data_IF_913516393537
#
_entry.id   IF_913516393537
#
_cell.length_a   1.000
_cell.length_b   1.000
_cell.length_c   1.000
_cell.angle_alpha   90.00
_cell.angle_beta   90.00
_cell.angle_gamma   90.00
#
_symmetry.space_group_name_H-M   'P 1'
#
loop_
_entity.id
_entity.type
_entity.pdbx_description
1 polymer ?
#
# COMPACT_ATOMS: atom_id res chain seq x y z
N UNK A 1 8.09 15.67 3.71
CA UNK A 1 8.77 14.97 2.56
C UNK A 1 10.41 15.02 2.95
N UNK A 2 10.87 13.96 2.90
CA UNK A 2 12.25 14.19 3.08
C UNK A 2 12.84 14.61 2.03
N UNK A 3 14.31 15.55 2.45
CA UNK A 3 14.66 16.51 1.49
C UNK A 3 16.36 15.25 0.57
N UNK A 4 16.92 15.84 -0.11
CA UNK A 4 17.45 15.32 -1.25
C UNK A 4 18.90 16.29 -0.79
N UNK A 5 20.21 15.66 -0.26
CA UNK A 5 21.57 16.42 -0.23
C UNK A 5 22.11 16.02 -1.44
N UNK A 6 22.76 17.39 -1.89
CA UNK A 6 23.66 17.22 -2.82
C UNK A 6 25.53 17.71 -2.56
N UNK A 7 25.71 16.57 -2.61
CA UNK A 7 27.64 16.97 -2.20
C UNK A 7 28.79 17.07 -3.45
N UNK A 8 29.67 17.37 -3.88
CA UNK A 8 30.43 17.05 -4.51
C UNK A 8 31.85 18.22 -4.73
N UNK A 9 33.19 17.89 -4.42
CA UNK A 9 34.10 19.33 -5.16
C UNK A 9 33.45 19.93 -6.61
N UNK A 10 33.11 19.03 -6.97
CA UNK A 10 32.53 19.59 -8.62
C UNK A 10 31.83 20.43 -8.61
N UNK A 11 31.71 21.69 -8.48
CA UNK A 11 30.56 22.62 -8.30
C UNK A 11 29.43 22.82 -9.46
N UNK A 12 30.26 22.81 -10.56
CA UNK A 12 29.18 22.58 -11.95
C UNK A 12 28.36 21.52 -11.52
N UNK A 13 28.96 20.50 -11.55
CA UNK A 13 28.07 18.85 -11.11
C UNK A 13 27.13 19.01 -10.50
N UNK A 14 27.03 19.66 -9.10
CA UNK A 14 26.37 19.87 -8.48
C UNK A 14 25.20 20.94 -8.76
N UNK A 15 25.76 21.63 -9.46
CA UNK A 15 24.73 22.86 -10.02
C UNK A 15 23.43 22.47 -11.02
N UNK A 16 24.02 21.25 -11.64
CA UNK A 16 23.46 20.33 -12.58
C UNK A 16 22.37 19.50 -12.16
N UNK A 17 22.88 19.03 -10.84
CA UNK A 17 21.87 17.74 -10.52
C UNK A 17 20.98 18.54 -9.56
N UNK A 18 21.39 20.08 -9.04
CA UNK A 18 20.25 20.45 -8.17
C UNK A 18 19.01 20.91 -9.51
N UNK A 19 19.43 21.37 -10.15
CA UNK A 19 18.73 22.10 -11.34
C UNK A 19 17.68 20.77 -11.77
N UNK A 20 18.54 20.15 -11.84
CA UNK A 20 17.85 18.08 -12.53
C UNK A 20 16.35 17.67 -11.57
N UNK A 21 17.12 18.19 -9.94
CA UNK A 21 15.98 17.54 -9.49
C UNK A 21 14.67 18.89 -8.68
N UNK A 22 15.01 19.83 -8.99
CA UNK A 22 14.47 21.29 -9.26
C UNK A 22 13.14 20.90 -10.18
N UNK A 23 13.76 20.68 -11.14
CA UNK A 23 12.69 20.41 -12.83
C UNK A 23 11.73 19.00 -12.35
N UNK A 24 12.27 18.06 -11.75
CA UNK A 24 11.50 16.77 -11.19
C UNK A 24 10.42 17.46 -10.09
N UNK A 25 10.47 18.68 -9.68
CA UNK A 25 9.95 19.10 -8.24
C UNK A 25 10.32 18.82 -6.95
N UNK A 26 11.43 18.48 -7.07
CA UNK A 26 12.36 17.92 -5.76
C UNK A 26 12.74 19.57 -4.64
N UNK A 27 12.65 19.48 -3.42
CA UNK A 27 13.24 20.43 -2.79
C UNK A 27 14.45 20.01 -2.31
N UNK A 28 15.59 20.15 -3.21
CA UNK A 28 17.27 19.42 -3.07
C UNK A 28 17.54 20.61 -2.34
N UNK A 29 18.65 20.23 -1.32
CA UNK A 29 19.93 20.91 -0.75
C UNK A 29 21.48 20.94 -0.94
N UNK A 30 21.95 21.75 -0.63
CA UNK A 30 23.33 21.48 -1.07
C UNK A 30 23.73 21.60 -0.07
N UNK A 31 24.99 20.26 0.37
CA UNK A 31 25.92 19.85 1.76
C UNK A 31 27.29 19.99 0.88
N UNK A 32 27.73 20.32 1.93
CA UNK A 32 29.56 21.00 1.71
C UNK A 32 30.27 19.49 1.54
N UNK A 33 31.72 19.62 1.71
CA UNK A 33 32.39 18.04 2.10
C UNK A 33 32.56 17.95 3.29
N UNK A 34 32.40 16.94 3.70
CA UNK A 34 32.17 16.61 5.54
C UNK A 34 31.39 17.61 5.88
N UNK A 35 30.51 18.25 5.80
CA UNK A 35 29.24 18.30 6.47
C UNK A 35 28.54 17.29 6.77
N UNK A 36 27.92 17.33 8.25
CA UNK A 36 26.65 17.09 8.46
C UNK A 36 25.54 16.76 8.14
N UNK A 37 25.18 15.03 7.70
CA UNK A 37 23.71 14.94 7.07
C UNK A 37 22.72 15.71 8.00
N UNK A 38 22.09 16.50 7.09
CA UNK A 38 20.51 17.29 8.45
C UNK A 38 19.80 15.59 8.34
N UNK A 39 18.77 15.50 9.73
CA UNK A 39 18.02 14.57 10.29
C UNK A 39 17.01 14.71 9.55
N UNK A 40 16.66 15.62 8.06
CA UNK A 40 15.46 15.36 7.30
C UNK A 40 15.82 15.80 5.90
N UNK A 41 17.23 15.02 5.81
CA UNK A 41 17.61 14.35 4.49
C UNK A 41 17.92 12.38 4.19
N UNK A 42 16.67 12.73 3.46
CA UNK A 42 16.86 10.86 3.46
C UNK A 42 18.35 10.42 2.62
N UNK A 43 18.35 11.15 1.95
CA UNK A 43 20.03 10.49 0.73
C UNK A 43 20.39 11.87 0.58
N UNK A 44 22.08 11.01 0.54
CA UNK A 44 22.69 12.32 -0.39
C UNK A 44 23.30 11.72 -1.46
N UNK A 45 23.26 12.52 -2.87
CA UNK A 45 23.60 12.05 -4.02
C UNK A 45 25.07 12.91 -4.18
N UNK A 46 25.88 11.94 -4.69
CA UNK A 46 27.28 13.23 -4.90
C UNK A 46 28.19 11.99 -5.94
N UNK A 47 29.13 12.41 -7.07
CA UNK A 47 29.59 11.89 -7.94
C UNK A 47 30.86 10.34 -7.61
N UNK A 48 30.54 9.57 -8.93
CA UNK A 48 30.71 8.08 -8.62
C UNK A 48 32.01 8.42 -7.80
N UNK A 49 33.00 8.89 -8.22
CA UNK A 49 34.41 9.02 -7.64
C UNK A 49 34.79 9.22 -6.32
N UNK A 50 33.48 10.28 -5.83
CA UNK A 50 33.71 10.61 -4.30
C UNK A 50 32.85 10.22 -3.58
N UNK A 51 32.04 9.32 -3.89
CA UNK A 51 31.54 8.31 -3.41
C UNK A 51 32.20 7.67 -1.86
N UNK A 52 31.34 8.19 -0.71
CA UNK A 52 31.85 7.54 0.36
C UNK A 52 30.45 7.35 1.46
N UNK A 53 30.61 6.08 2.22
CA UNK A 53 29.51 5.68 3.67
C UNK A 53 28.37 5.26 2.32
N UNK A 54 27.19 6.20 2.68
CA UNK A 54 26.03 5.49 2.98
C UNK A 54 25.33 6.78 1.34
N UNK A 55 26.18 7.00 0.89
CA UNK A 55 26.14 8.44 -0.25
C UNK A 55 25.94 7.38 -1.43
N UNK A 56 24.78 8.34 -2.58
CA UNK A 56 24.70 6.95 -4.12
C UNK A 56 25.67 7.90 -5.14
N UNK A 57 26.47 7.64 -5.60
CA UNK A 57 27.31 7.98 -6.47
C UNK A 57 26.91 7.60 -8.18
N UNK A 58 26.47 9.06 -8.62
CA UNK A 58 25.95 9.16 -9.93
C UNK A 58 27.14 9.20 -11.11
N UNK A 59 27.07 8.73 -12.25
CA UNK A 59 28.49 9.10 -13.23
C UNK A 59 27.76 10.15 -14.11
N UNK A 60 28.83 10.84 -14.12
CA UNK A 60 28.67 12.36 -14.79
C UNK A 60 28.24 11.50 -16.32
N UNK A 61 28.75 10.54 -16.97
CA UNK A 61 28.37 10.28 -18.14
C UNK A 61 27.02 9.47 -18.52
N UNK A 62 26.64 9.32 -17.58
CA UNK A 62 25.17 8.47 -17.03
C UNK A 62 24.40 9.32 -16.15
N UNK A 63 24.26 10.73 -16.22
CA UNK A 63 23.82 11.51 -14.85
C UNK A 63 22.51 11.46 -15.16
N UNK A 64 21.34 11.42 -15.77
CA UNK A 64 20.02 11.17 -16.25
C UNK A 64 19.72 9.89 -15.66
N UNK A 65 20.19 9.04 -15.77
CA UNK A 65 19.80 7.65 -15.62
C UNK A 65 20.36 7.58 -14.68
N UNK A 66 21.18 7.51 -13.87
CA UNK A 66 21.83 7.38 -12.53
C UNK A 66 20.93 7.71 -11.41
N UNK A 67 20.67 9.28 -11.76
CA UNK A 67 20.16 9.79 -10.71
C UNK A 67 18.24 9.24 -11.19
N UNK A 68 17.61 9.15 -11.94
CA UNK A 68 16.76 8.56 -11.78
C UNK A 68 16.60 6.96 -11.09
N UNK A 69 17.50 6.44 -11.30
CA UNK A 69 17.98 5.34 -10.05
C UNK A 69 18.12 5.35 -8.70
N UNK A 70 19.02 6.77 -8.54
CA UNK A 70 18.63 7.14 -7.22
C UNK A 70 17.58 7.61 -6.88
N UNK A 71 16.68 8.37 -7.61
CA UNK A 71 15.04 8.90 -6.89
C UNK A 71 14.61 7.98 -6.72
N UNK A 72 14.81 6.84 -7.39
CA UNK A 72 13.51 5.27 -7.35
C UNK A 72 13.99 4.74 -5.59
N UNK A 73 15.06 4.87 -5.19
CA UNK A 73 15.44 4.43 -3.53
C UNK A 73 14.57 5.89 -2.36
N UNK A 74 15.03 7.05 -2.99
CA UNK A 74 14.65 7.67 -1.99
C UNK A 74 13.22 8.35 -1.79
N UNK A 75 12.29 8.32 -2.84
CA UNK A 75 10.46 8.03 -2.74
C UNK A 75 10.66 6.82 -2.03
N UNK A 76 9.91 7.21 -0.85
CA UNK A 76 9.27 6.11 -0.18
C UNK A 76 8.65 4.63 -0.57
N UNK A 77 8.65 4.87 -2.33
CA UNK A 77 8.29 3.79 -3.11
C UNK A 77 9.95 3.06 -2.95
N UNK A 78 10.03 1.88 -2.33
CA UNK A 78 10.91 0.59 -2.24
C UNK A 78 10.62 0.39 -4.16
N UNK A 79 11.30 0.68 -4.74
CA UNK A 79 11.35 -0.09 -6.15
C UNK A 79 11.01 -1.81 -6.29
N UNK A 80 10.23 -2.32 -5.98
CA UNK A 80 9.88 -3.51 -6.34
C UNK A 80 9.37 -2.67 -7.64
N UNK A 81 9.45 -3.16 -9.18
CA UNK A 81 8.26 -2.93 -9.93
C UNK A 81 7.07 -3.80 -8.96
N UNK A 82 5.97 -3.22 -8.73
CA UNK A 82 4.95 -3.67 -8.42
C UNK A 82 3.55 -2.94 -8.72
N UNK A 83 1.93 -3.15 -8.39
CA UNK A 83 1.40 -2.74 -9.05
C UNK A 83 0.68 -2.01 -7.36
N UNK A 84 0.52 -1.03 -7.13
CA UNK A 84 0.08 -0.58 -5.98
C UNK A 84 -1.65 -0.17 -5.74
N UNK A 85 -2.23 -0.54 -4.61
CA UNK A 85 -3.91 -0.32 -4.57
C UNK A 85 -4.07 0.47 -3.42
N UNK A 86 -4.66 1.71 -3.29
CA UNK A 86 -5.00 2.15 -2.26
C UNK A 86 -6.83 2.24 -2.29
N UNK A 87 -6.89 1.77 -1.02
CA UNK A 87 -9.10 1.49 -0.58
C UNK A 87 -9.21 2.41 0.36
N UNK A 88 -10.02 3.17 0.28
CA UNK A 88 -10.99 3.86 1.23
C UNK A 88 -11.75 3.15 1.47
N UNK A 89 -11.83 2.40 2.66
CA UNK A 89 -13.10 1.55 3.29
C UNK A 89 -14.51 2.15 3.16
N UNK A 90 -15.52 1.91 2.66
CA UNK A 90 -16.80 2.50 2.77
C UNK A 90 -17.85 1.62 2.19
N UNK A 91 -19.42 2.20 2.18
CA UNK A 91 -20.69 1.65 1.38
C UNK A 91 -19.99 1.24 -0.10
N UNK A 92 -19.22 2.53 -0.24
CA UNK A 92 -18.88 2.41 -2.23
C UNK A 92 -17.55 2.91 -2.00
N UNK A 93 -16.37 1.89 -1.48
CA UNK A 93 -15.15 2.03 -1.58
C UNK A 93 -14.39 2.93 -2.23
N UNK A 94 -13.45 3.97 -2.69
CA UNK A 94 -12.99 4.05 -3.71
C UNK A 94 -11.59 3.93 -3.57
N UNK A 95 -10.86 3.24 -5.05
CA UNK A 95 -10.11 2.49 -5.19
C UNK A 95 -9.16 3.59 -5.97
N UNK A 96 -7.83 3.57 -5.83
CA UNK A 96 -6.37 4.23 -6.49
C UNK A 96 -5.28 3.32 -6.98
N UNK A 97 -5.24 2.98 -8.51
CA UNK A 97 -3.90 2.49 -8.78
C UNK A 97 -2.62 3.10 -9.10
N UNK A 98 -1.61 2.44 -8.80
CA UNK A 98 -0.23 3.29 -9.44
C UNK A 98 0.79 1.72 -10.06
N UNK A 99 1.31 1.70 -11.35
CA UNK A 99 2.17 1.07 -11.41
C UNK A 99 3.41 1.53 -11.34
N UNK A 100 4.32 0.72 -10.93
CA UNK A 100 5.77 1.06 -11.13
C UNK A 100 6.09 2.66 -10.17
N UNK A 101 4.98 3.26 -9.42
CA UNK A 101 5.04 4.53 -8.84
C UNK A 101 4.34 5.62 -10.00
N UNK A 102 3.61 5.15 -11.21
CA UNK A 102 3.02 6.12 -11.77
C UNK A 102 1.35 6.05 -11.38
N UNK A 103 0.54 6.59 -11.12
CA UNK A 103 -1.26 6.29 -11.10
C UNK A 103 -1.69 5.99 -12.16
N UNK A 104 -2.33 4.89 -12.49
CA UNK A 104 -3.00 4.58 -14.30
C UNK A 104 -4.53 5.08 -13.59
N UNK A 105 -5.11 4.84 -12.70
CA UNK A 105 -6.57 5.40 -12.37
C UNK A 105 -7.16 5.01 -11.09
N UNK A 106 -8.46 5.12 -11.27
CA UNK A 106 -9.18 5.50 -9.66
C UNK A 106 -10.27 5.10 -10.22
N UNK A 107 -11.56 4.64 -8.87
CA UNK A 107 -12.50 3.88 -9.58
C UNK A 107 -13.27 4.31 -8.30
N UNK A 108 -14.55 4.64 -7.93
CA UNK A 108 -15.74 4.75 -7.00
C UNK A 108 -16.25 2.89 -7.21
N UNK A 109 -16.43 2.37 -6.09
CA UNK A 109 -17.53 0.83 -6.76
C UNK A 109 -18.69 1.11 -5.73
N UNK A 110 -19.45 0.74 -6.06
CA UNK A 110 -20.85 0.28 -5.75
C UNK A 110 -20.87 -0.38 -3.98
N UNK A 111 -19.80 -1.68 -4.02
CA UNK A 111 -20.26 -2.18 -2.99
C UNK A 111 -18.88 -2.52 -2.40
N UNK A 112 -18.83 -2.72 -1.08
CA UNK A 112 -16.94 -3.53 -0.75
C UNK A 112 -16.00 -4.75 -0.96
N UNK A 113 -17.53 -5.59 -1.69
CA UNK A 113 -17.28 -6.85 -1.97
C UNK A 113 -16.33 -6.81 -3.63
N UNK A 114 -16.77 -5.59 -4.12
CA UNK A 114 -15.97 -5.05 -5.40
C UNK A 114 -15.11 -4.96 -5.40
N UNK A 115 -14.31 -5.13 -4.59
CA UNK A 115 -12.63 -4.59 -4.29
C UNK A 115 -11.99 -5.53 -4.73
N UNK A 116 -12.23 -6.88 -4.32
CA UNK A 116 -11.25 -8.18 -4.66
C UNK A 116 -11.68 -8.29 -6.11
N UNK A 117 -12.22 -8.19 -6.81
CA UNK A 117 -12.09 -8.17 -8.51
C UNK A 117 -11.47 -6.92 -8.91
N UNK A 118 -11.66 -6.17 -8.82
CA UNK A 118 -10.45 -5.08 -9.22
C UNK A 118 -8.92 -5.47 -8.73
N UNK A 119 -8.54 -5.80 -7.80
CA UNK A 119 -7.79 -6.40 -7.11
C UNK A 119 -7.39 -7.34 -8.01
N UNK A 120 -8.08 -8.32 -8.25
CA UNK A 120 -7.67 -9.45 -9.09
C UNK A 120 -7.87 -9.10 -10.90
N UNK A 121 -8.51 -8.15 -11.54
CA UNK A 121 -8.13 -7.39 -12.47
C UNK A 121 -6.82 -7.04 -12.54
N UNK A 122 -6.45 -5.94 -11.80
CA UNK A 122 -5.20 -5.44 -11.95
C UNK A 122 -3.50 -6.66 -11.49
N UNK A 123 -3.62 -7.58 -10.89
CA UNK A 123 -2.94 -8.74 -10.89
C UNK A 123 -2.91 -9.51 -12.35
N UNK A 124 -4.30 -9.78 -13.05
CA UNK A 124 -4.21 -10.60 -14.06
C UNK A 124 -3.55 -9.13 -15.39
N UNK A 125 -3.64 -8.43 -15.36
CA UNK A 125 -3.29 -7.02 -16.23
C UNK A 125 -1.87 -7.02 -16.02
N UNK A 126 -1.41 -6.96 -15.20
CA UNK A 126 0.08 -7.02 -14.32
C UNK A 126 0.50 -8.41 -13.95
N UNK A 127 0.53 -9.67 -14.19
CA UNK A 127 1.11 -10.63 -13.78
C UNK A 127 2.64 -10.80 -13.32
N UNK A 128 3.73 -10.06 -13.91
CA UNK A 128 4.90 -10.02 -14.52
C UNK A 128 5.21 -9.06 -13.24
N UNK A 129 3.91 -8.26 -12.26
CA UNK A 129 4.58 -7.53 -10.76
C UNK A 129 3.76 -8.19 -9.45
N UNK A 130 4.50 -8.18 -8.40
CA UNK A 130 3.73 -8.07 -7.49
C UNK A 130 2.92 -6.92 -6.89
N UNK A 131 1.80 -7.49 -6.53
CA UNK A 131 0.33 -6.63 -6.00
C UNK A 131 0.41 -5.89 -4.49
N UNK A 132 0.57 -4.72 -3.77
CA UNK A 132 0.36 -4.30 -2.84
C UNK A 132 -0.92 -3.64 -2.69
N UNK A 133 -1.70 -4.07 -1.91
CA UNK A 133 -3.17 -3.75 -1.44
C UNK A 133 -2.82 -2.67 -0.07
N UNK A 134 -3.18 -1.92 -0.06
CA UNK A 134 -3.41 -0.55 1.69
C UNK A 134 -4.49 0.03 1.50
N UNK A 135 -5.16 -0.42 2.79
CA UNK A 135 -6.42 -0.24 2.98
C UNK A 135 -6.69 0.49 4.32
N UNK A 136 -7.75 1.76 4.28
CA UNK A 136 -7.63 2.44 5.31
C UNK A 136 -8.02 2.25 6.57
N UNK A 137 -8.22 2.93 7.94
CA UNK A 137 -8.77 2.32 9.05
C UNK A 137 -9.99 3.01 9.67
N UNK A 138 -10.84 3.13 7.99
CA UNK A 138 -12.05 3.63 8.56
C UNK A 138 -12.97 3.08 8.96
N UNK A 139 -14.71 2.62 8.42
CA UNK A 139 -15.98 1.93 9.42
C UNK A 139 -14.67 0.61 9.41
N UNK A 140 -14.98 0.13 10.87
CA UNK A 140 -14.14 -1.45 10.94
C UNK A 140 -15.09 -2.45 10.28
N UNK A 141 -16.23 -2.30 10.37
CA UNK A 141 -16.94 -3.77 9.73
C UNK A 141 -16.72 -3.82 8.17
N UNK A 142 -17.08 -2.62 7.39
CA UNK A 142 -16.61 -2.76 6.05
C UNK A 142 -15.45 -2.72 5.50
N UNK A 143 -14.07 -1.95 6.33
CA UNK A 143 -12.61 -2.40 6.56
C UNK A 143 -12.70 -3.91 6.97
N UNK A 144 -13.03 -4.78 7.72
CA UNK A 144 -12.18 -6.01 7.64
C UNK A 144 -13.59 -6.71 6.66
N UNK A 145 -14.58 -7.09 6.11
CA UNK A 145 -14.88 -7.32 4.90
C UNK A 145 -13.86 -7.44 3.65
N UNK A 146 -13.43 -6.16 3.27
CA UNK A 146 -12.31 -6.03 2.45
C UNK A 146 -11.21 -6.53 2.99
N UNK A 147 -10.76 -6.56 3.83
CA UNK A 147 -9.53 -7.29 4.37
C UNK A 147 -9.71 -9.09 3.90
N UNK A 148 -10.47 -9.62 4.47
CA UNK A 148 -11.17 -10.96 4.37
C UNK A 148 -11.35 -11.42 3.11
N UNK A 149 -11.77 -10.22 2.00
CA UNK A 149 -11.91 -10.63 0.51
C UNK A 149 -10.31 -10.82 0.13
N UNK A 150 -9.71 -10.10 0.71
CA UNK A 150 -8.06 -9.73 0.36
C UNK A 150 -6.89 -10.86 0.77
N UNK A 151 -7.85 -11.42 1.99
CA UNK A 151 -6.41 -12.28 2.72
C UNK A 151 -6.60 -14.05 1.95
N UNK A 152 -7.87 -14.30 1.06
CA UNK A 152 -7.63 -15.48 0.02
C UNK A 152 -7.25 -15.48 -0.77
N UNK A 153 -6.39 -14.06 -1.20
CA UNK A 153 -5.83 -14.01 -3.00
C UNK A 153 -4.26 -13.65 -2.56
N UNK A 154 -3.81 -14.21 -1.22
CA UNK A 154 -2.19 -13.90 -1.85
C UNK A 154 -1.47 -12.92 -1.68
N UNK A 155 -1.90 -11.69 -1.54
CA UNK A 155 -1.42 -10.45 -1.75
C UNK A 155 -1.40 -9.57 -0.69
N UNK A 156 -0.10 -9.07 -0.49
CA UNK A 156 0.59 -7.88 0.52
C UNK A 156 -0.16 -7.46 0.74
N UNK A 157 -0.95 -7.12 2.07
CA UNK A 157 -1.91 -6.02 2.73
C UNK A 157 -1.19 -5.11 3.31
N UNK A 158 -1.53 -4.08 3.65
CA UNK A 158 -1.48 -3.04 4.60
C UNK A 158 -2.31 -2.20 5.30
N UNK A 159 -2.05 -2.25 6.34
CA UNK A 159 -3.38 -1.43 6.90
C UNK A 159 -3.03 0.37 7.36
N UNK A 160 -3.86 1.09 6.98
CA UNK A 160 -3.17 2.56 6.66
C UNK A 160 -3.76 3.19 8.10
N UNK A 161 -3.35 4.28 9.28
CA UNK A 161 -3.78 4.56 9.92
C UNK A 161 -3.98 6.43 9.20
N UNK A 162 -5.36 6.32 8.73
CA UNK A 162 -6.06 7.46 8.37
C UNK A 162 -5.96 8.73 9.34
N UNK A 163 -6.53 8.34 11.15
CA UNK A 163 -6.21 8.96 12.25
C UNK A 163 -5.24 9.94 12.46
N UNK A 164 -4.11 9.92 12.09
CA UNK A 164 -3.13 10.70 12.52
C UNK A 164 -3.03 12.37 11.15
N UNK A 165 -3.99 12.00 10.40
CA UNK A 165 -3.79 13.46 9.27
C UNK A 165 -4.94 13.44 9.33
N UNK A 166 -5.78 13.94 10.43
CA UNK A 166 -6.84 15.18 10.11
C UNK A 166 -6.98 16.25 9.67
N UNK A 167 -6.53 16.43 8.37
CA UNK A 167 -6.06 17.87 7.68
C UNK A 167 -7.47 17.27 6.59
N UNK A 168 -9.28 17.56 6.59
CA UNK A 168 -10.21 18.21 5.59
C UNK A 168 -10.49 17.53 3.83
N UNK A 169 -10.61 16.79 3.82
CA UNK A 169 -11.42 16.15 2.99
C UNK A 169 -12.93 16.57 3.44
N UNK A 170 -13.38 16.78 2.25
CA UNK A 170 -14.87 16.90 2.17
C UNK A 170 -15.04 15.02 2.33
N UNK A 171 -16.32 15.25 3.60
CA UNK A 171 -17.30 13.98 3.66
C UNK A 171 -17.59 12.55 2.80
N UNK A 172 -17.11 12.90 1.46
CA UNK A 172 -17.73 12.64 -0.06
C UNK A 172 -16.72 11.78 -0.61
N UNK A 173 -14.91 12.37 -0.59
CA UNK A 173 -14.14 12.30 -1.66
C UNK A 173 -13.50 11.04 -1.49
N UNK A 174 -14.74 9.77 -1.61
CA UNK A 174 -13.75 8.85 -1.45
C UNK A 174 -12.66 8.09 -2.27
N UNK A 175 -12.37 9.25 -3.62
CA UNK A 175 -11.17 9.19 -4.42
C UNK A 175 -10.02 9.67 -4.01
N UNK A 176 -9.99 11.06 -3.06
CA UNK A 176 -9.26 11.33 -2.54
C UNK A 176 -8.38 10.92 -1.42
N UNK A 177 -9.84 10.24 -0.63
CA UNK A 177 -9.08 9.44 0.30
C UNK A 177 -8.41 8.24 0.16
N UNK A 178 -8.79 7.33 -0.87
CA UNK A 178 -8.24 6.36 -1.66
C UNK A 178 -6.98 6.80 -1.92
N UNK A 179 -6.61 7.78 -2.45
CA UNK A 179 -5.36 8.40 -3.04
C UNK A 179 -4.16 8.59 -1.86
N UNK A 180 -5.00 9.38 -0.83
CA UNK A 180 -4.38 9.51 0.59
C UNK A 180 -3.82 8.01 1.08
N UNK A 181 -4.50 6.67 1.14
CA UNK A 181 -4.08 5.85 1.57
C UNK A 181 -3.28 5.10 0.67
N UNK A 182 -3.33 5.68 -0.62
CA UNK A 182 -2.35 4.56 -1.57
C UNK A 182 -1.02 5.27 -1.69
N UNK A 183 -0.84 6.64 -0.77
CA UNK A 183 0.37 7.10 -0.82
C UNK A 183 1.03 6.96 0.90
N UNK A 184 0.49 6.58 1.71
CA UNK A 184 0.87 6.02 3.18
C UNK A 184 1.23 4.94 3.10
N UNK A 185 2.49 4.88 3.91
CA UNK A 185 2.94 3.65 4.41
C UNK A 185 1.77 2.94 5.84
N UNK A 186 1.42 1.59 5.29
CA UNK A 186 0.55 0.67 6.65
C UNK A 186 1.27 0.03 7.24
N UNK A 187 0.97 -0.47 8.10
CA UNK A 187 1.18 -1.39 9.24
C UNK A 187 1.14 -2.61 8.05
N UNK A 188 2.14 -4.04 8.27
CA UNK A 188 1.74 -4.61 7.19
C UNK A 188 0.73 -5.97 8.15
N UNK A 189 0.15 -6.21 7.09
CA UNK A 189 -0.92 -7.24 7.77
C UNK A 189 -0.44 -8.31 7.60
N UNK A 190 0.63 -9.05 7.87
CA UNK A 190 0.75 -10.57 7.99
C UNK A 190 -0.68 -11.32 8.31
N UNK A 191 -1.08 -12.70 7.98
CA UNK A 191 -1.97 -13.41 8.67
C UNK A 191 -1.18 -13.53 10.19
N UNK A 192 -2.51 -12.77 11.26
CA UNK A 192 -2.31 -13.01 12.58
C UNK A 192 -2.34 -13.93 13.51
N UNK A 193 -1.69 -14.94 13.76
CA UNK A 193 -2.53 -16.24 14.29
C UNK A 193 -2.62 -15.38 15.48
N UNK A 194 -4.04 -15.43 16.16
CA UNK A 194 -4.90 -14.52 17.73
C UNK A 194 -4.70 -13.34 17.59
N UNK A 195 -5.66 -12.49 16.43
CA UNK A 195 -6.00 -11.77 17.05
C UNK A 195 -7.06 -11.41 18.17
N UNK A 196 -7.43 -10.31 19.16
CA UNK A 196 -8.30 -10.59 19.97
C UNK A 196 -9.68 -9.79 19.11
N UNK A 197 -9.16 -9.49 17.87
CA UNK A 197 -10.61 -8.91 16.91
C UNK A 197 -11.71 -10.38 16.58
N UNK A 198 -11.10 -11.32 16.25
CA UNK A 198 -11.12 -12.63 16.24
C UNK A 198 -12.75 -12.75 16.64
N UNK A 199 -13.32 -12.65 17.47
CA UNK A 199 -14.32 -12.45 17.87
C UNK A 199 -15.60 -11.77 17.16
N UNK A 200 -15.38 -11.04 17.11
CA UNK A 200 -16.02 -10.18 16.18
C UNK A 200 -16.39 -10.56 14.76
N UNK A 201 -15.28 -11.35 14.00
CA UNK A 201 -15.54 -11.61 13.04
C UNK A 201 -15.88 -13.51 12.72
N UNK A 202 -15.86 -13.45 13.60
CA UNK A 202 -16.49 -15.25 13.90
C UNK A 202 -18.05 -14.85 14.10
N UNK A 203 -18.64 -13.99 14.86
CA UNK A 203 -20.04 -13.72 14.95
C UNK A 203 -20.43 -12.98 13.01
N UNK A 204 -19.61 -12.34 12.76
CA UNK A 204 -19.86 -11.89 11.66
C UNK A 204 -20.17 -12.93 10.40
N UNK A 205 -19.10 -13.62 10.70
CA UNK A 205 -19.30 -15.02 9.63
C UNK A 205 -20.23 -15.86 10.12
N UNK A 206 -20.73 -16.44 11.25
CA UNK A 206 -21.84 -17.06 11.70
C UNK A 206 -23.29 -16.19 11.22
N UNK A 207 -23.43 -14.82 11.32
CA UNK A 207 -24.15 -14.47 10.59
C UNK A 207 -24.84 -14.15 9.57
N UNK A 208 -23.65 -14.18 8.79
CA UNK A 208 -23.66 -14.51 7.30
C UNK A 208 -23.71 -15.73 7.20
N UNK A 209 -23.35 -16.89 7.43
CA UNK A 209 -24.19 -18.34 7.48
C UNK A 209 -25.35 -18.61 7.49
N UNK A 210 -26.27 -17.83 8.63
CA UNK A 210 -27.87 -17.87 8.29
C UNK A 210 -28.27 -17.37 7.50
N UNK A 211 -27.63 -16.22 6.72
CA UNK A 211 -28.50 -15.47 5.87
C UNK A 211 -28.25 -16.29 4.17
N UNK A 212 -27.04 -16.61 4.20
CA UNK A 212 -26.42 -18.05 3.20
C UNK A 212 -27.87 -19.07 3.58
N UNK A 213 -28.23 -19.46 4.25
CA UNK A 213 -28.75 -20.49 4.67
C UNK A 213 -30.10 -20.39 4.60
N UNK A 214 -30.21 -19.16 4.61
CA UNK A 214 -31.56 -18.82 4.64
C UNK A 214 -32.31 -19.00 6.20
N UNK A 215 -31.45 -19.16 7.02
CA UNK A 215 -31.70 -19.27 8.22
C UNK A 215 -31.42 -20.64 8.97
N UNK A 216 -31.46 -21.99 8.21
CA UNK A 216 -31.01 -23.30 8.18
C UNK A 216 -29.96 -23.47 8.84
N UNK A 217 -28.79 -22.65 9.25
CA UNK A 217 -27.77 -23.69 9.93
C UNK A 217 -27.13 -22.06 10.54
N UNK A 218 -25.91 -22.25 11.51
CA UNK A 218 -25.54 -21.68 12.29
C UNK A 218 -24.16 -21.45 12.14
N UNK A 219 -22.61 -21.64 11.54
CA UNK A 219 -21.43 -22.25 11.58
C UNK A 219 -20.78 -21.97 13.21
N UNK A 220 -20.41 -23.02 13.90
CA UNK A 220 -19.77 -23.04 14.67
C UNK A 220 -18.55 -22.32 14.94
N UNK A 221 -18.40 -21.81 15.53
CA UNK A 221 -17.16 -20.99 15.95
C UNK A 221 -15.86 -21.23 16.08
N UNK A 222 -15.65 -22.12 15.53
CA UNK A 222 -14.25 -22.83 15.02
C UNK A 222 -14.09 -23.08 13.53
N UNK A 223 -15.36 -23.23 12.87
CA UNK A 223 -15.67 -23.10 11.43
C UNK A 223 -15.59 -21.69 10.65
N UNK A 224 -16.42 -21.10 11.75
CA UNK A 224 -16.54 -19.31 11.45
C UNK A 224 -15.14 -18.76 11.68
N UNK A 225 -14.42 -19.15 12.36
CA UNK A 225 -12.89 -18.89 12.53
C UNK A 225 -11.94 -19.65 11.62
N UNK A 226 -12.43 -20.39 10.93
CA UNK A 226 -11.70 -21.09 9.81
C UNK A 226 -12.10 -20.21 8.84
N UNK A 227 -13.04 -20.09 8.58
CA UNK A 227 -14.24 -19.08 7.06
C UNK A 227 -13.36 -17.29 7.59
N UNK A 228 -13.23 -17.12 8.83
CA UNK A 228 -13.12 -15.70 9.22
C UNK A 228 -11.14 -15.72 8.83
N UNK A 229 -10.32 -16.53 9.22
CA UNK A 229 -8.96 -16.71 8.79
C UNK A 229 -9.12 -17.15 6.67
N UNK A 230 -9.76 -17.40 6.94
CA UNK A 230 -9.41 -17.59 4.73
C UNK A 230 -9.19 -18.94 4.60
N UNK A 231 -8.78 -19.48 6.15
CA UNK A 231 -8.99 -21.44 5.44
C UNK A 231 -9.97 -21.89 4.63
N UNK A 232 -11.29 -21.42 4.94
CA UNK A 232 -12.03 -22.24 4.46
C UNK A 232 -13.07 -21.14 3.67
N UNK A 233 -13.82 -21.18 2.53
CA UNK A 233 -14.81 -20.28 1.99
C UNK A 233 -15.90 -20.86 2.45
N UNK A 234 -17.05 -19.87 2.43
CA UNK A 234 -18.78 -20.01 3.46
C UNK A 234 -19.34 -21.21 2.65
N UNK A 235 -18.90 -21.60 1.27
CA UNK A 235 -19.48 -23.02 0.29
C UNK A 235 -19.10 -23.48 1.17
N UNK A 236 -17.98 -24.07 1.30
CA UNK A 236 -17.05 -25.19 1.53
C UNK A 236 -17.68 -25.30 2.97
N UNK A 237 -17.60 -24.54 3.87
CA UNK A 237 -17.46 -24.51 5.41
C UNK A 237 -19.31 -24.88 5.70
N UNK A 238 -20.47 -24.52 5.09
CA UNK A 238 -21.66 -24.84 4.89
C UNK A 238 -22.07 -26.53 4.15
N UNK A 239 -21.01 -26.49 3.05
CA UNK A 239 -21.09 -27.89 2.83
C UNK A 239 -20.37 -29.16 3.68
N UNK A 240 -19.37 -28.50 4.77
CA UNK A 240 -18.85 -28.97 5.35
C UNK A 240 -19.98 -29.95 6.81
N UNK A 241 -20.56 -28.76 6.84
CA UNK A 241 -21.77 -28.23 8.25
C UNK A 241 -22.99 -29.66 7.53
N UNK A 242 -22.96 -29.78 6.34
CA UNK A 242 -24.55 -30.77 5.70
C UNK A 242 -23.71 -31.73 5.24
N UNK A 243 -22.54 -32.03 5.18
CA UNK A 243 -22.10 -33.51 5.16
C UNK A 243 -21.77 -34.43 6.25
N UNK A 244 -21.89 -33.96 7.34
CA UNK A 244 -21.74 -34.17 8.82
C UNK A 244 -23.06 -34.60 8.91
N UNK A 245 -24.19 -34.87 9.15
CA UNK A 245 -25.79 -34.83 9.23
C UNK A 245 -25.72 -36.55 8.59
#
# INVERSE_FOLDING_TARGET
MARIGVRSADFTWVHRVLILLREQGHRPCHLETGEEVPHDVAVVLTTAAEQAGDDVGLRPAHLEADLAKALRGTSGSTGQRRVVVGVDPGPRPGVVWSVDGREEGAEQLDRPDDVGRVVQGLCEAHDDRPVLVRVGDGDPGVRNRILRDLVDTGHAVELVDERRTSKGLARHDHIGAARRIHRLRGRPMGLVPDDPRWEGMVRDVQRRSREWTEGRLTLPSTLALEVARGELNMAEAVARMEGLN
#
